data_IF_847360892153
#
_entry.id   IF_847360892153
#
_cell.length_a   1.000
_cell.length_b   1.000
_cell.length_c   1.000
_cell.angle_alpha   90.00
_cell.angle_beta   90.00
_cell.angle_gamma   90.00
#
_symmetry.space_group_name_H-M   'P 1'
#
loop_
_entity.id
_entity.type
_entity.pdbx_description
1 polymer ?
#
# COMPACT_ATOMS: atom_id res chain seq x y z
N UNK A 1 -11.77 -61.81 44.72
CA UNK A 1 -11.81 -61.36 43.39
C UNK A 1 -12.41 -59.90 43.13
N UNK A 2 -11.92 -59.15 43.48
CA UNK A 2 -12.36 -57.61 42.83
C UNK A 2 -12.03 -57.34 41.14
N UNK A 3 -12.76 -56.81 40.63
CA UNK A 3 -12.99 -56.49 39.57
C UNK A 3 -12.88 -54.96 39.65
N UNK A 4 -11.93 -54.41 38.95
CA UNK A 4 -12.07 -53.07 38.95
C UNK A 4 -11.98 -52.06 37.31
N UNK A 5 -13.14 -51.34 37.57
CA UNK A 5 -13.89 -51.25 36.32
C UNK A 5 -13.16 -49.44 36.10
N UNK A 6 -12.40 -49.42 35.27
CA UNK A 6 -11.85 -48.20 34.66
C UNK A 6 -12.39 -47.78 33.80
N UNK A 7 -13.18 -46.22 34.40
CA UNK A 7 -13.93 -45.21 33.46
C UNK A 7 -13.06 -44.63 33.20
N UNK A 8 -12.75 -44.23 31.32
CA UNK A 8 -12.77 -43.61 30.71
C UNK A 8 -13.18 -42.86 30.50
N UNK A 9 -13.18 -41.35 30.88
CA UNK A 9 -13.48 -40.51 30.97
C UNK A 9 -12.65 -39.77 29.38
N UNK A 10 -13.61 -39.74 28.51
CA UNK A 10 -13.18 -39.24 27.07
C UNK A 10 -13.85 -37.51 27.47
N UNK A 11 -13.06 -37.02 27.54
CA UNK A 11 -13.21 -35.05 27.29
C UNK A 11 -12.78 -35.04 25.74
N UNK A 12 -13.76 -34.63 25.02
CA UNK A 12 -14.54 -34.55 23.71
C UNK A 12 -14.36 -33.12 23.80
N UNK A 13 -12.79 -32.44 23.65
CA UNK A 13 -12.34 -30.97 23.90
C UNK A 13 -13.76 -30.42 22.32
N UNK A 14 -15.04 -29.99 22.83
CA UNK A 14 -15.57 -29.25 21.18
C UNK A 14 -14.90 -28.06 21.18
N UNK A 15 -14.18 -27.56 19.65
CA UNK A 15 -13.95 -26.79 19.38
C UNK A 15 -14.55 -26.07 18.67
N UNK A 16 -15.44 -24.93 19.50
CA UNK A 16 -15.94 -23.92 19.11
C UNK A 16 -15.38 -23.12 18.04
N UNK A 17 -15.53 -23.91 16.61
CA UNK A 17 -15.20 -22.25 15.88
C UNK A 17 -15.56 -20.90 15.88
N UNK A 18 -14.84 -19.84 16.12
CA UNK A 18 -14.93 -18.59 16.13
C UNK A 18 -16.49 -18.58 14.93
N UNK A 19 -16.90 -17.94 15.45
CA UNK A 19 -17.98 -17.34 14.46
C UNK A 19 -17.00 -15.99 13.61
N UNK A 20 -17.48 -16.08 12.37
CA UNK A 20 -16.43 -14.88 11.47
C UNK A 20 -17.41 -14.20 11.92
N UNK A 21 -16.89 -12.99 12.71
CA UNK A 21 -18.52 -11.91 12.52
C UNK A 21 -18.40 -11.19 10.96
N UNK A 22 -19.33 -11.24 10.69
CA UNK A 22 -19.78 -10.87 9.19
C UNK A 22 -19.43 -9.34 8.95
N UNK A 23 -18.42 -9.09 8.27
CA UNK A 23 -17.83 -7.47 7.76
C UNK A 23 -19.32 -7.24 7.06
N UNK A 24 -19.78 -6.17 7.65
CA UNK A 24 -20.43 -5.08 7.07
C UNK A 24 -20.26 -5.29 5.26
N UNK A 25 -21.15 -5.12 4.58
CA UNK A 25 -21.02 -5.50 3.53
C UNK A 25 -21.30 -4.15 2.75
N UNK A 26 -20.47 -3.68 2.12
CA UNK A 26 -20.58 -1.90 1.62
C UNK A 26 -21.25 -2.71 0.23
N UNK A 27 -22.35 -1.54 0.31
CA UNK A 27 -23.46 -2.30 -1.43
C UNK A 27 -22.44 -1.54 -2.12
N UNK A 28 -21.85 -0.50 -1.95
CA UNK A 28 -21.16 0.85 -2.70
C UNK A 28 -19.93 1.38 -2.01
N UNK A 29 -18.68 1.51 -2.61
CA UNK A 29 -17.77 1.91 -2.87
C UNK A 29 -17.95 3.17 -2.64
N UNK A 30 -17.23 4.01 -1.99
CA UNK A 30 -17.10 5.18 -1.18
C UNK A 30 -16.26 5.65 -2.61
N UNK A 31 -16.98 6.91 -3.38
CA UNK A 31 -15.70 7.77 -4.30
C UNK A 31 -14.85 8.11 -3.63
N UNK A 32 -13.51 8.54 -4.01
CA UNK A 32 -12.27 8.89 -2.87
C UNK A 32 -12.52 10.41 -2.31
N UNK A 33 -13.56 11.46 -2.89
CA UNK A 33 -13.90 12.35 -1.84
C UNK A 33 -15.30 12.05 -1.04
N UNK A 34 -15.93 11.08 -0.83
CA UNK A 34 -16.85 10.61 -0.03
C UNK A 34 -16.32 9.86 0.97
N UNK A 35 -14.97 9.19 0.68
CA UNK A 35 -14.50 8.76 1.85
C UNK A 35 -13.51 9.79 2.55
N UNK A 36 -13.22 10.60 1.78
CA UNK A 36 -12.19 11.84 2.59
C UNK A 36 -13.14 12.18 3.42
N UNK A 37 -14.42 12.63 3.18
CA UNK A 37 -15.44 13.45 4.13
C UNK A 37 -16.38 12.97 5.21
N UNK A 38 -15.82 11.53 5.06
CA UNK A 38 -15.99 10.52 6.47
C UNK A 38 -15.44 10.68 7.45
N UNK A 39 -13.96 10.74 7.37
CA UNK A 39 -13.26 10.96 8.06
C UNK A 39 -13.27 11.68 9.19
N UNK A 40 -13.07 11.15 10.67
CA UNK A 40 -13.24 11.76 11.87
C UNK A 40 -11.24 12.18 12.32
N UNK A 41 -11.27 13.90 12.15
CA UNK A 41 -10.28 14.07 12.80
C UNK A 41 -10.52 14.74 13.99
N UNK A 42 -9.34 14.96 15.11
CA UNK A 42 -9.59 16.25 16.01
C UNK A 42 -10.05 17.44 15.61
N UNK A 43 -10.40 18.18 16.49
CA UNK A 43 -10.34 19.61 16.74
C UNK A 43 -9.22 20.38 16.01
N UNK A 44 -9.20 21.14 15.24
CA UNK A 44 -8.49 22.06 14.38
C UNK A 44 -7.67 21.33 13.14
N UNK A 45 -8.09 20.04 12.79
CA UNK A 45 -7.63 19.50 11.72
C UNK A 45 -8.39 19.23 10.74
N UNK A 46 -8.19 19.23 9.30
CA UNK A 46 -9.53 19.22 8.29
C UNK A 46 -8.44 17.80 7.51
N UNK A 47 -9.62 17.18 6.86
CA UNK A 47 -8.96 16.16 5.50
C UNK A 47 -9.27 17.01 4.50
N UNK A 48 -8.61 16.59 3.46
CA UNK A 48 -8.22 16.79 1.90
C UNK A 48 -8.23 15.82 1.36
N UNK A 49 -8.53 15.62 -0.14
CA UNK A 49 -8.45 14.56 -0.69
C UNK A 49 -7.48 15.29 -1.61
N UNK A 50 -5.88 14.57 -1.22
CA UNK A 50 -4.69 14.85 -2.66
C UNK A 50 -5.12 14.43 -3.33
N UNK A 51 -5.15 12.72 -3.79
CA UNK A 51 -5.00 11.49 -4.55
C UNK A 51 -6.34 10.91 -4.45
N UNK A 52 -6.49 10.39 -5.06
CA UNK A 52 -7.27 8.91 -5.42
C UNK A 52 -7.31 8.14 -6.82
N UNK A 53 -8.10 7.23 -6.68
CA UNK A 53 -8.78 6.52 -7.73
C UNK A 53 -9.40 7.44 -8.63
N UNK A 54 -9.13 7.39 -10.38
CA UNK A 54 -8.09 6.17 -10.71
C UNK A 54 -6.38 6.62 -11.10
N UNK A 55 -5.99 7.90 -10.45
CA UNK A 55 -4.62 8.27 -10.42
C UNK A 55 -3.73 7.56 -9.70
N UNK A 56 -4.34 7.14 -8.50
CA UNK A 56 -3.48 5.78 -7.82
C UNK A 56 -4.16 4.33 -7.89
N UNK A 57 -3.68 3.63 -7.46
CA UNK A 57 -4.10 2.21 -7.58
C UNK A 57 -3.27 1.62 -7.05
N UNK A 58 -4.00 0.70 -5.79
CA UNK A 58 -3.46 -0.33 -4.71
C UNK A 58 -2.01 0.24 -4.38
N UNK A 59 -2.25 1.29 -3.52
CA UNK A 59 -0.68 1.75 -2.96
C UNK A 59 -0.61 1.04 -2.05
N UNK A 60 0.29 0.66 -1.73
CA UNK A 60 1.53 -0.38 -0.65
C UNK A 60 1.94 0.70 0.26
N UNK A 61 2.73 1.65 -0.24
CA UNK A 61 3.57 2.42 0.78
C UNK A 61 4.00 3.69 -0.44
N UNK A 62 3.83 4.48 0.51
CA UNK A 62 4.33 5.91 -0.24
C UNK A 62 5.42 6.94 0.61
N UNK A 63 6.24 7.74 0.59
CA UNK A 63 6.90 8.81 1.42
C UNK A 63 6.53 10.01 0.84
N UNK A 64 7.26 11.28 1.16
CA UNK A 64 7.43 12.35 1.02
C UNK A 64 8.63 12.91 0.82
N UNK A 65 9.28 13.67 -0.09
CA UNK A 65 10.61 14.13 -0.47
C UNK A 65 10.41 15.60 -0.17
N UNK A 66 11.36 16.21 0.36
CA UNK A 66 11.71 17.93 0.84
C UNK A 66 11.33 18.54 -0.33
N UNK A 67 10.54 18.28 -1.58
CA UNK A 67 9.75 19.27 -2.63
C UNK A 67 8.45 19.01 -1.79
N UNK A 68 7.62 18.23 -0.91
CA UNK A 68 6.45 18.15 -0.76
C UNK A 68 6.19 17.17 -1.95
N UNK A 69 6.92 16.66 -2.88
CA UNK A 69 6.13 15.48 -4.03
C UNK A 69 5.46 14.27 -3.33
N UNK A 70 4.59 13.22 -3.44
CA UNK A 70 3.97 11.82 -2.91
C UNK A 70 4.64 11.13 -3.58
N UNK A 71 5.54 10.61 -3.20
CA UNK A 71 6.16 9.42 -4.23
C UNK A 71 5.01 8.16 -3.44
N UNK A 72 4.59 7.43 -4.64
CA UNK A 72 3.41 6.06 -4.18
C UNK A 72 4.16 4.50 -4.97
N UNK A 73 4.32 3.42 -4.13
CA UNK A 73 4.49 2.61 -4.80
C UNK A 73 3.22 1.62 -4.79
N UNK A 74 2.63 1.54 -5.88
CA UNK A 74 1.66 0.86 -6.58
C UNK A 74 1.99 -0.65 -6.53
N UNK A 75 1.04 -1.72 -5.76
CA UNK A 75 1.47 -3.07 -6.40
C UNK A 75 0.29 -3.96 -7.20
N UNK A 76 0.28 -3.68 -8.21
CA UNK A 76 -0.74 -4.08 -9.38
C UNK A 76 -0.49 -5.41 -9.42
N UNK A 77 0.50 -6.14 -9.49
CA UNK A 77 0.54 -7.84 -8.61
C UNK A 77 0.03 -8.50 -7.70
N UNK A 78 -0.67 -8.15 -7.18
CA UNK A 78 -0.71 -8.44 -5.38
C UNK A 78 -2.66 -8.43 -5.94
N UNK A 79 -3.25 -9.55 -4.82
CA UNK A 79 -2.37 -10.47 -4.26
C UNK A 79 -1.65 -11.50 -5.27
N UNK A 80 -2.28 -11.71 -6.68
CA UNK A 80 -1.50 -12.59 -7.72
C UNK A 80 -1.38 -12.35 -8.94
N UNK A 81 0.05 -12.88 -8.93
CA UNK A 81 0.64 -12.43 -9.91
C UNK A 81 0.04 -12.45 -11.12
N UNK A 82 -0.41 -11.50 -11.76
CA UNK A 82 -0.98 -11.24 -12.87
C UNK A 82 -0.40 -11.16 -14.32
N UNK A 83 -0.64 -12.10 -15.53
CA UNK A 83 0.56 -12.03 -16.89
C UNK A 83 1.00 -10.47 -17.09
N UNK A 84 1.46 -9.76 -17.58
CA UNK A 84 2.21 -8.59 -18.10
C UNK A 84 1.50 -7.42 -16.94
N UNK A 85 1.21 -7.68 -15.87
CA UNK A 85 1.10 -6.86 -14.71
C UNK A 85 2.37 -6.07 -14.20
N UNK A 86 3.37 -5.17 -14.01
CA UNK A 86 4.05 -4.67 -13.05
C UNK A 86 3.79 -4.00 -12.18
N UNK A 87 4.46 -3.67 -10.80
CA UNK A 87 4.55 -3.05 -10.02
C UNK A 87 5.38 -1.64 -10.30
N UNK A 88 4.73 -0.37 -9.47
CA UNK A 88 5.02 0.79 -10.41
C UNK A 88 5.23 1.91 -8.82
N UNK A 89 6.58 2.86 -9.68
CA UNK A 89 6.45 3.93 -9.01
C UNK A 89 6.12 5.22 -9.18
N UNK A 90 4.93 6.11 -8.69
CA UNK A 90 4.66 7.13 -9.08
C UNK A 90 5.00 8.43 -8.29
N UNK A 91 4.76 9.67 -9.06
CA UNK A 91 5.24 10.93 -8.62
C UNK A 91 3.77 11.26 -8.67
N UNK A 92 3.51 12.28 -7.57
CA UNK A 92 2.27 12.98 -7.74
C UNK A 92 2.86 14.34 -6.60
N UNK A 93 2.56 15.45 -7.38
CA UNK A 93 2.95 16.52 -7.64
C UNK A 93 1.48 17.93 -7.23
N UNK A 94 1.81 18.62 -6.48
CA UNK A 94 0.74 19.86 -5.96
C UNK A 94 1.44 21.24 -6.87
N UNK A 95 1.55 21.69 -8.04
CA UNK A 95 2.13 22.58 -8.36
C UNK A 95 1.59 23.99 -8.00
N UNK A 96 0.56 23.95 -7.59
CA UNK A 96 -0.18 25.26 -7.36
C UNK A 96 -0.82 25.36 -6.21
N UNK A 97 -0.41 24.52 -5.35
CA UNK A 97 -0.38 24.69 -3.47
C UNK A 97 -1.87 24.82 -3.36
N UNK A 98 -2.53 24.05 -3.92
CA UNK A 98 -3.95 23.87 -3.75
C UNK A 98 -4.51 22.62 -2.56
N UNK A 99 -4.01 22.03 -2.45
CA UNK A 99 -3.87 20.99 -1.79
C UNK A 99 -4.29 19.45 -2.32
N UNK A 100 -4.36 19.78 -3.50
CA UNK A 100 -4.29 18.37 -5.06
C UNK A 100 -3.56 18.05 -5.62
N UNK A 101 -3.10 16.93 -5.83
CA UNK A 101 -1.98 16.78 -7.39
C UNK A 101 -2.76 17.33 -8.46
N UNK A 102 -1.65 17.63 -9.26
CA UNK A 102 -2.16 18.45 -10.76
C UNK A 102 -1.02 17.78 -11.78
N UNK A 103 0.06 17.56 -11.24
CA UNK A 103 0.64 16.78 -12.22
C UNK A 103 1.49 15.15 -11.52
N UNK A 104 1.26 14.23 -12.70
CA UNK A 104 1.49 13.02 -11.82
C UNK A 104 2.67 12.11 -12.67
N UNK A 105 3.47 11.65 -12.55
CA UNK A 105 5.05 11.01 -13.08
C UNK A 105 4.84 9.41 -13.09
N UNK A 106 5.07 8.82 -13.80
CA UNK A 106 5.29 7.12 -13.50
C UNK A 106 7.12 7.28 -13.65
N UNK A 107 7.63 7.28 -12.57
CA UNK A 107 9.00 7.36 -11.92
C UNK A 107 9.39 5.85 -12.59
N UNK A 108 9.21 4.49 -12.15
CA UNK A 108 9.39 3.52 -12.58
C UNK A 108 8.36 2.24 -12.68
N UNK A 109 8.32 1.35 -13.89
CA UNK A 109 7.21 0.26 -13.46
C UNK A 109 7.77 -0.90 -14.37
N UNK A 110 8.70 -1.10 -13.62
CA UNK A 110 9.28 -2.54 -14.10
C UNK A 110 9.21 -3.71 -12.82
N UNK A 111 8.72 -3.07 -11.38
CA UNK A 111 9.05 -3.69 -10.72
C UNK A 111 7.95 -4.50 -10.31
N UNK A 112 8.42 -6.17 -9.42
CA UNK A 112 7.51 -6.93 -9.03
C UNK A 112 7.66 -6.91 -7.26
N UNK A 113 6.41 -7.34 -6.78
CA UNK A 113 6.47 -7.38 -5.48
C UNK A 113 6.60 -6.56 -4.99
N UNK A 114 6.16 -4.95 -5.05
CA UNK A 114 7.07 -3.93 -4.22
C UNK A 114 6.29 -3.93 -2.73
N UNK A 115 6.67 -3.56 -2.01
CA UNK A 115 6.30 -3.65 -0.29
C UNK A 115 7.25 -2.54 0.35
N UNK A 116 7.64 -1.49 -0.06
CA UNK A 116 8.11 -0.17 0.61
C UNK A 116 8.97 0.93 -0.47
N UNK A 117 9.50 1.62 -0.20
CA UNK A 117 10.17 2.65 -1.02
C UNK A 117 10.31 4.06 0.25
N UNK A 118 11.02 4.43 0.15
CA UNK A 118 12.15 5.73 0.25
C UNK A 118 13.07 6.35 -0.69
N UNK A 119 12.54 8.06 -0.79
CA UNK A 119 13.59 8.51 -1.42
C UNK A 119 14.73 9.64 -0.55
N UNK A 120 15.89 9.52 -1.02
CA UNK A 120 16.52 10.25 -0.54
C UNK A 120 18.19 9.46 -1.16
N UNK A 121 19.40 10.20 -0.71
CA UNK A 121 20.76 10.25 -1.07
C UNK A 121 20.91 10.03 -3.02
N UNK A 122 20.05 10.73 -3.67
CA UNK A 122 20.26 11.23 -4.86
C UNK A 122 19.46 10.07 -5.65
N UNK A 123 18.41 9.61 -4.94
CA UNK A 123 17.50 8.30 -5.70
C UNK A 123 16.42 7.56 -4.92
N UNK A 124 15.93 6.73 -5.23
CA UNK A 124 15.16 6.10 -4.80
C UNK A 124 15.24 4.42 -4.37
N UNK A 125 14.90 4.18 -2.88
CA UNK A 125 15.08 2.99 -2.13
C UNK A 125 13.91 2.28 -2.26
N UNK A 126 13.70 1.11 -3.29
CA UNK A 126 13.13 -0.07 -3.36
C UNK A 126 12.96 -1.36 -2.88
N UNK A 127 12.03 -2.13 -1.84
CA UNK A 127 11.88 -3.15 -1.67
C UNK A 127 10.94 -3.97 -2.62
N UNK A 128 11.52 -4.55 -3.59
CA UNK A 128 11.00 -5.48 -4.70
C UNK A 128 11.01 -6.83 -4.43
N UNK A 129 10.37 -7.37 -3.74
CA UNK A 129 10.91 -8.90 -3.28
C UNK A 129 11.47 -9.88 -4.56
N UNK A 130 12.58 -10.65 -4.34
CA UNK A 130 13.13 -10.60 -3.66
C UNK A 130 14.30 -9.36 -3.12
N UNK A 131 14.59 -8.48 -3.72
CA UNK A 131 15.27 -7.51 -3.84
C UNK A 131 15.59 -6.92 -3.37
N UNK A 132 16.07 -5.75 -3.05
CA UNK A 132 16.44 -4.47 -2.10
C UNK A 132 17.29 -3.43 -3.06
N UNK A 133 16.48 -2.61 -4.11
CA UNK A 133 16.77 -1.85 -5.11
C UNK A 133 16.99 -0.23 -4.50
N UNK A 134 18.10 0.21 -5.52
CA UNK A 134 18.33 1.49 -5.28
C UNK A 134 18.71 2.09 -6.81
N UNK A 135 16.95 3.46 -7.12
CA UNK A 135 17.24 3.44 -8.13
C UNK A 135 17.58 4.70 -8.45
N UNK A 136 18.71 5.12 -9.30
CA UNK A 136 19.57 6.91 -8.87
C UNK A 136 18.19 7.88 -9.60
N UNK A 137 18.40 9.01 -9.02
CA UNK A 137 17.33 9.90 -9.65
C UNK A 137 18.34 11.04 -9.34
N UNK A 138 19.68 11.85 -9.25
CA UNK A 138 20.11 12.57 -9.08
C UNK A 138 20.06 13.79 -8.75
N UNK A 139 19.71 14.27 -9.98
CA UNK A 139 18.82 15.69 -10.19
C UNK A 139 17.54 15.87 -9.84
N UNK A 140 16.83 14.95 -9.07
CA UNK A 140 15.27 14.95 -8.48
C UNK A 140 13.92 15.71 -9.24
N UNK A 141 14.60 15.20 -10.97
CA UNK A 141 13.76 15.44 -11.72
C UNK A 141 12.62 14.23 -12.26
N UNK A 142 12.42 13.44 -11.21
CA UNK A 142 11.59 12.12 -11.53
C UNK A 142 11.52 11.24 -12.79
N UNK A 143 13.01 11.16 -13.23
CA UNK A 143 13.24 10.23 -14.77
C UNK A 143 14.34 9.69 -13.77
N UNK A 144 14.49 8.12 -13.87
CA UNK A 144 15.62 7.91 -13.56
C UNK A 144 17.07 7.61 -14.24
N UNK A 145 18.22 8.26 -13.45
CA UNK A 145 19.57 8.39 -14.37
C UNK A 145 19.83 7.18 -14.26
N UNK A 146 19.23 5.78 -14.48
CA UNK A 146 20.00 4.87 -14.67
C UNK A 146 19.27 3.48 -14.35
N UNK A 147 19.79 2.16 -14.78
CA UNK A 147 19.11 1.28 -14.62
C UNK A 147 19.18 0.52 -12.55
N UNK A 148 18.03 0.09 -12.40
CA UNK A 148 17.93 -0.59 -10.46
C UNK A 148 19.74 -0.82 -10.24
N UNK A 149 19.93 -0.88 -9.40
CA UNK A 149 21.45 -1.67 -8.49
C UNK A 149 20.45 -2.18 -7.30
N UNK A 150 20.83 -3.33 -7.31
CA UNK A 150 20.99 -4.70 -5.89
C UNK A 150 21.75 -3.97 -5.11
#
# INVERSE_FOLDING_TARGET
MQWLCLILVCWASTLQAAKKNPQPVIEKPFTPLEAAKTMQVPKGFNVTLFAGEPDIKQPIAFCIDDRGRLWVAEANNYPDKKAGKKDRIIILEDTDGDGRHDKRIVFYDKLEYVSGIEVGFGGVWVMSIPNFYFIPDKDYDGVPDGEPVV
#
